data_IF_226904056488
#
_entry.id   IF_226904056488
#
_cell.length_a   1.000
_cell.length_b   1.000
_cell.length_c   1.000
_cell.angle_alpha   90.00
_cell.angle_beta   90.00
_cell.angle_gamma   90.00
#
_symmetry.space_group_name_H-M   'P 1'
#
loop_
_entity.id
_entity.type
_entity.pdbx_description
1 polymer ?
#
# COMPACT_ATOMS: atom_id res chain seq x y z
N UNK A 1 2.76 9.44 -16.42
CA UNK A 1 2.88 9.74 -15.06
C UNK A 1 3.25 8.47 -14.09
N UNK A 2 3.94 9.01 -12.51
CA UNK A 2 4.65 7.41 -12.18
C UNK A 2 3.44 7.34 -11.24
N UNK A 3 3.50 5.72 -11.05
CA UNK A 3 2.86 4.85 -10.36
C UNK A 3 3.78 4.62 -8.93
N UNK A 4 3.64 5.34 -7.93
CA UNK A 4 5.31 5.08 -6.90
C UNK A 4 3.64 4.88 -5.13
N UNK A 5 3.83 3.71 -5.30
CA UNK A 5 3.42 2.99 -4.05
C UNK A 5 4.52 3.63 -2.75
N UNK A 6 3.66 4.51 -1.84
CA UNK A 6 4.31 4.89 -1.09
C UNK A 6 3.81 4.24 0.42
N UNK A 7 5.68 4.11 1.29
CA UNK A 7 5.11 3.68 2.50
C UNK A 7 5.42 4.07 3.31
N UNK A 8 4.59 4.62 4.67
CA UNK A 8 4.72 5.36 6.04
C UNK A 8 5.63 4.80 6.87
N UNK A 9 6.67 5.07 7.28
CA UNK A 9 7.80 4.48 7.78
C UNK A 9 8.23 5.30 9.04
N UNK A 10 7.22 6.49 9.65
CA UNK A 10 7.50 7.56 10.21
C UNK A 10 7.54 6.95 11.72
N UNK A 11 6.37 6.24 11.45
CA UNK A 11 6.11 5.24 12.81
C UNK A 11 7.01 4.33 13.49
N UNK A 12 7.89 3.93 12.61
CA UNK A 12 9.32 2.99 13.38
C UNK A 12 10.39 3.98 13.48
N UNK A 13 10.61 5.37 12.55
CA UNK A 13 11.95 5.93 13.10
C UNK A 13 10.96 6.77 14.69
N UNK A 14 9.63 6.60 14.60
CA UNK A 14 10.06 7.62 16.44
C UNK A 14 9.65 6.54 17.31
N UNK A 15 9.36 5.35 17.21
CA UNK A 15 8.93 4.22 18.41
C UNK A 15 10.56 3.58 18.47
N UNK A 16 11.77 4.45 18.27
CA UNK A 16 12.92 4.26 18.84
C UNK A 16 13.36 3.68 20.29
N UNK A 17 12.56 4.08 21.04
CA UNK A 17 13.10 4.03 22.23
C UNK A 17 12.74 2.33 22.66
N UNK A 18 12.31 1.50 21.88
CA UNK A 18 12.27 0.27 21.90
C UNK A 18 12.24 -0.52 20.57
N UNK A 19 12.91 -1.32 20.59
CA UNK A 19 13.55 -1.96 19.36
C UNK A 19 12.42 -2.98 19.03
N UNK A 20 11.79 -3.54 19.96
CA UNK A 20 11.19 -4.78 19.33
C UNK A 20 9.80 -3.87 19.03
N UNK A 21 9.40 -2.85 19.67
CA UNK A 21 8.32 -2.14 18.96
C UNK A 21 8.49 -1.35 17.63
N UNK A 22 10.00 -0.85 17.31
CA UNK A 22 10.69 -0.51 15.55
C UNK A 22 10.17 -1.72 15.20
N UNK A 23 10.36 -2.58 15.45
CA UNK A 23 10.82 -4.36 15.14
C UNK A 23 8.94 -4.68 14.31
N UNK A 24 8.20 -4.44 14.84
CA UNK A 24 6.51 -4.82 15.05
C UNK A 24 6.44 -3.60 13.94
N UNK A 25 6.46 -2.71 14.38
CA UNK A 25 5.99 -1.56 13.33
C UNK A 25 6.42 -1.74 12.01
N UNK A 26 7.73 -1.95 11.84
CA UNK A 26 8.26 -1.94 10.08
C UNK A 26 7.82 -3.26 9.83
N UNK A 27 7.58 -4.21 10.20
CA UNK A 27 7.27 -5.71 9.97
C UNK A 27 5.57 -5.61 9.35
N UNK A 28 5.15 -4.43 10.22
CA UNK A 28 3.59 -3.94 9.45
C UNK A 28 2.99 -2.88 8.41
N UNK A 29 4.41 -1.92 8.54
CA UNK A 29 4.01 -0.83 7.75
C UNK A 29 4.42 -0.87 6.71
N UNK A 30 5.89 -1.70 6.81
CA UNK A 30 6.73 -1.34 5.52
C UNK A 30 7.20 -2.73 4.75
N UNK A 31 7.72 -3.97 6.09
CA UNK A 31 7.84 -5.14 4.89
C UNK A 31 6.90 -6.03 4.30
N UNK A 32 5.48 -6.20 5.15
CA UNK A 32 4.37 -7.10 4.36
C UNK A 32 3.76 -6.20 3.77
N UNK A 33 3.62 -4.89 3.70
CA UNK A 33 3.23 -3.92 2.26
C UNK A 33 3.66 -3.89 1.64
N UNK A 34 4.80 -4.03 1.17
CA UNK A 34 6.16 -4.12 0.36
C UNK A 34 6.07 -5.33 -0.22
N UNK A 35 5.60 -6.60 0.52
CA UNK A 35 6.28 -7.92 0.07
C UNK A 35 4.85 -8.25 -0.65
N UNK A 36 4.05 -8.00 -0.67
CA UNK A 36 2.37 -7.98 -1.05
C UNK A 36 2.51 -7.40 -2.78
N UNK A 37 2.67 -6.18 -2.60
CA UNK A 37 3.04 -5.42 -3.71
C UNK A 37 4.00 -5.83 -4.69
N UNK A 38 5.11 -6.36 -4.42
CA UNK A 38 6.42 -7.07 -5.09
C UNK A 38 5.56 -8.39 -5.78
N UNK A 39 4.71 -8.80 -4.89
CA UNK A 39 4.46 -10.23 -5.01
C UNK A 39 3.35 -10.42 -6.12
N UNK A 40 2.68 -9.58 -6.18
CA UNK A 40 1.71 -8.97 -7.07
C UNK A 40 1.96 -8.76 -8.61
N UNK A 41 2.53 -7.96 -8.65
CA UNK A 41 3.87 -6.94 -9.49
C UNK A 41 4.29 -8.53 -10.36
N UNK A 42 5.40 -8.98 -9.81
CA UNK A 42 6.04 -10.64 -9.75
C UNK A 42 5.07 -11.22 -10.86
N UNK A 43 3.83 -11.77 -10.01
CA UNK A 43 2.73 -12.81 -10.92
C UNK A 43 1.81 -12.53 -11.90
N UNK A 44 2.06 -10.57 -11.74
CA UNK A 44 1.18 -10.16 -12.91
C UNK A 44 2.28 -10.13 -13.97
N UNK A 45 3.37 -9.90 -14.25
CA UNK A 45 4.42 -10.16 -14.96
C UNK A 45 4.43 -11.90 -15.47
N UNK A 46 4.29 -12.90 -14.60
CA UNK A 46 4.98 -14.07 -15.18
C UNK A 46 3.30 -14.63 -15.60
N UNK A 47 2.27 -14.25 -15.09
CA UNK A 47 0.99 -14.67 -15.79
C UNK A 47 1.12 -14.22 -17.58
N UNK A 48 0.58 -15.13 -17.97
CA UNK A 48 -0.17 -15.00 -19.60
C UNK A 48 -1.02 -14.00 -19.90
N UNK A 49 -1.76 -13.88 -18.98
CA UNK A 49 -2.62 -12.13 -18.83
C UNK A 49 -2.42 -11.10 -19.64
N UNK A 50 -2.49 -11.47 -20.91
CA UNK A 50 -2.78 -9.98 -22.14
C UNK A 50 -3.49 -8.86 -21.34
N UNK A 51 -2.24 -7.80 -21.05
CA UNK A 51 -2.88 -6.74 -21.11
C UNK A 51 -3.94 -6.06 -21.35
N UNK A 52 -5.23 -6.13 -21.36
CA UNK A 52 -6.69 -5.43 -21.24
C UNK A 52 -6.43 -4.01 -20.38
N UNK A 53 -5.48 -3.33 -20.76
CA UNK A 53 -5.97 -1.98 -20.31
C UNK A 53 -7.23 -1.45 -20.25
N UNK A 54 -8.02 -1.70 -18.99
CA UNK A 54 -9.48 -1.56 -18.83
C UNK A 54 -9.30 -0.38 -17.54
N UNK A 55 -8.97 0.84 -18.14
CA UNK A 55 -9.54 2.43 -17.07
C UNK A 55 -11.15 1.83 -16.80
N UNK A 56 -10.51 1.52 -15.04
CA UNK A 56 -12.33 2.23 -14.93
C UNK A 56 -11.34 2.98 -13.43
N UNK A 57 -12.07 4.33 -13.51
CA UNK A 57 -12.11 5.20 -12.48
C UNK A 57 -13.27 5.07 -11.95
N UNK A 58 -13.23 4.73 -10.38
CA UNK A 58 -14.81 4.43 -9.52
C UNK A 58 -14.01 4.29 -8.07
N UNK A 59 -14.06 5.88 -7.95
CA UNK A 59 -14.33 6.18 -6.54
C UNK A 59 -15.13 6.86 -6.34
N UNK A 60 -16.77 6.18 -6.39
CA UNK A 60 -17.62 6.99 -6.06
C UNK A 60 -17.80 7.96 -4.63
N UNK A 61 -18.54 8.69 -4.85
CA UNK A 61 -19.02 9.73 -3.54
C UNK A 61 -19.76 9.23 -2.18
N UNK A 62 -18.66 9.27 -1.28
CA UNK A 62 -19.70 9.02 -0.02
C UNK A 62 -20.14 10.51 0.43
N UNK A 63 -20.75 11.48 -0.10
CA UNK A 63 -21.01 12.64 0.77
C UNK A 63 -21.95 12.24 1.91
N UNK A 64 -21.12 12.05 2.89
CA UNK A 64 -21.51 12.03 4.20
C UNK A 64 -22.88 12.96 4.80
N UNK A 65 -23.79 13.03 4.28
CA UNK A 65 -25.41 14.07 4.79
C UNK A 65 -24.59 14.69 6.12
N UNK A 66 -24.95 15.64 6.50
CA UNK A 66 -26.00 16.03 7.19
C UNK A 66 -25.25 17.23 8.27
N UNK A 67 -26.38 18.90 8.38
CA UNK A 67 -26.47 19.44 9.15
C UNK A 67 -25.71 20.93 9.21
N UNK A 68 -26.48 21.60 8.35
CA UNK A 68 -27.66 22.68 9.31
C UNK A 68 -27.45 23.65 8.05
#
# INVERSE_FOLDING_TARGET
>A
KWCIQRLDATPVITRRRSKVDADVAWERLVARPSTEAVSRFLLDIDSPRMFVEASTGAVREREMSLVA
#
